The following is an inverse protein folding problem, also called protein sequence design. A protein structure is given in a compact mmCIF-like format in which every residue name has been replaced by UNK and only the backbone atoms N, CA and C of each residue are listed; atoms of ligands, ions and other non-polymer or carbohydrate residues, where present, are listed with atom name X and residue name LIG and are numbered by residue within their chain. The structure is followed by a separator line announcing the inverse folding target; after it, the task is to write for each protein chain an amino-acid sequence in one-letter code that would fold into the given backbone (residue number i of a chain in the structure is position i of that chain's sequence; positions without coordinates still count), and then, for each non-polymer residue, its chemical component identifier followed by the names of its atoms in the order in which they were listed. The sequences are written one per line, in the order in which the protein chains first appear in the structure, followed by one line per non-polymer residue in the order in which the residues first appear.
data_IF_071422308595
#
_entry.id   IF_071422308595
#
_cell.length_a   1.000
_cell.length_b   1.000
_cell.length_c   1.000
_cell.angle_alpha   90.00
_cell.angle_beta   90.00
_cell.angle_gamma   90.00
#
_symmetry.space_group_name_H-M   'P 1'
#
loop_
_entity.id
_entity.type
_entity.pdbx_description
1 polymer ?
#
# COMPACT_ATOMS: atom_id res chain seq x y z
N UNK A 1 18.70 35.46 24.67
CA UNK A 1 17.62 33.99 24.62
C UNK A 1 18.15 33.35 23.54
N UNK A 2 18.51 31.95 23.94
CA UNK A 2 19.53 31.51 22.67
C UNK A 2 18.31 30.58 22.07
N UNK A 3 18.00 30.45 20.82
CA UNK A 3 17.79 29.69 20.08
C UNK A 3 17.80 28.24 19.97
N UNK A 4 17.80 27.39 20.34
CA UNK A 4 18.46 26.38 20.43
C UNK A 4 18.66 26.04 19.11
N UNK A 5 19.52 25.79 18.12
CA UNK A 5 20.11 25.44 16.91
C UNK A 5 19.43 23.97 16.56
N UNK A 6 17.97 23.64 16.74
CA UNK A 6 17.62 22.89 16.04
C UNK A 6 18.37 22.17 14.63
N UNK A 7 19.32 21.34 14.31
CA UNK A 7 19.88 20.42 13.07
C UNK A 7 18.43 20.17 12.20
N UNK A 8 19.00 19.94 11.36
CA UNK A 8 17.94 19.89 9.81
C UNK A 8 17.53 19.23 10.10
N UNK A 9 18.18 17.65 10.89
CA UNK A 9 17.31 16.59 10.92
C UNK A 9 15.77 16.73 12.36
N UNK A 10 16.54 17.40 13.15
CA UNK A 10 15.70 17.02 14.24
C UNK A 10 14.59 17.99 13.54
N UNK A 11 14.67 19.29 13.03
CA UNK A 11 13.31 20.01 12.42
C UNK A 11 12.24 18.87 11.82
N UNK A 12 12.98 18.40 10.95
CA UNK A 12 12.25 17.92 9.88
C UNK A 12 11.51 16.82 10.65
N UNK A 13 12.24 16.00 11.16
CA UNK A 13 11.54 15.25 12.37
C UNK A 13 10.39 15.90 13.06
N UNK A 14 10.23 17.02 13.80
CA UNK A 14 9.45 18.09 14.50
C UNK A 14 8.16 18.24 13.93
N UNK A 15 9.02 18.60 12.71
CA UNK A 15 7.73 19.07 11.71
C UNK A 15 6.90 18.14 10.86
N UNK A 16 7.55 17.08 10.78
CA UNK A 16 6.76 15.74 11.12
C UNK A 16 5.71 15.40 11.92
N UNK A 17 6.07 15.34 12.71
CA UNK A 17 5.02 14.84 14.04
C UNK A 17 3.75 16.08 13.67
N UNK A 18 4.15 17.38 13.85
CA UNK A 18 3.08 18.15 14.09
C UNK A 18 2.29 18.39 12.72
N UNK A 19 3.04 17.95 11.40
CA UNK A 19 1.95 17.82 10.46
C UNK A 19 0.84 16.54 10.46
N UNK A 20 1.41 15.54 10.84
CA UNK A 20 0.39 14.11 11.61
C UNK A 20 -0.16 14.06 12.51
N UNK A 21 -0.69 15.09 13.02
CA UNK A 21 -0.79 15.74 14.37
C UNK A 21 -2.33 16.61 14.03
N UNK A 22 -2.27 17.02 12.42
CA UNK A 22 -2.56 18.40 11.62
C UNK A 22 -2.74 19.37 11.63
N UNK A 23 -1.59 19.61 12.07
CA UNK A 23 -1.17 21.82 12.28
C UNK A 23 -1.03 21.86 10.98
N UNK A 24 -1.50 22.96 10.58
CA UNK A 24 -1.28 23.73 9.40
C UNK A 24 0.56 24.19 9.28
N UNK A 25 1.38 24.54 7.89
CA UNK A 25 2.42 25.04 7.90
C UNK A 25 2.80 26.52 8.64
N UNK A 26 1.47 27.06 8.69
CA UNK A 26 1.98 28.32 9.61
C UNK A 26 1.97 28.21 11.19
N UNK A 27 0.98 27.13 11.68
CA UNK A 27 1.11 26.87 12.66
C UNK A 27 2.39 26.43 13.31
N UNK A 28 2.74 25.64 12.73
CA UNK A 28 4.04 24.51 12.81
C UNK A 28 5.45 25.84 12.21
N UNK A 29 5.34 26.78 11.53
CA UNK A 29 5.99 27.89 11.48
C UNK A 29 6.12 28.34 12.85
N UNK A 30 5.28 28.89 13.24
CA UNK A 30 5.40 29.73 14.83
C UNK A 30 5.67 28.72 15.82
N UNK A 31 5.73 27.64 16.09
CA UNK A 31 6.05 26.74 17.01
C UNK A 31 7.32 26.84 16.94
N UNK A 32 7.96 25.98 15.54
CA UNK A 32 9.46 26.07 15.29
C UNK A 32 10.34 27.45 15.40
N UNK A 33 9.67 28.38 14.73
CA UNK A 33 10.59 30.09 14.98
C UNK A 33 11.30 29.75 13.76
N UNK A 34 10.45 29.11 12.15
CA UNK A 34 10.90 29.22 11.24
C UNK A 34 10.22 29.58 10.26
N UNK A 35 10.29 29.76 9.05
CA UNK A 35 9.91 30.25 8.23
C UNK A 35 8.68 29.33 7.26
N UNK A 36 7.19 29.34 7.32
CA UNK A 36 6.33 28.11 7.15
C UNK A 36 6.83 27.31 5.59
N UNK A 37 7.52 28.21 4.51
CA UNK A 37 8.18 28.26 3.03
C UNK A 37 9.26 26.80 3.62
N UNK A 38 9.91 26.66 4.74
CA UNK A 38 10.95 26.18 5.19
C UNK A 38 10.43 24.91 5.50
N UNK A 39 9.31 25.05 6.40
CA UNK A 39 8.70 23.64 6.74
C UNK A 39 8.23 22.57 5.66
N UNK A 40 7.28 23.57 4.64
CA UNK A 40 6.92 23.20 3.06
C UNK A 40 7.83 22.12 2.62
N UNK A 41 9.05 22.80 2.21
CA UNK A 41 10.06 21.98 1.97
C UNK A 41 11.13 20.95 2.60
N UNK A 42 10.93 21.22 3.95
CA UNK A 42 11.18 20.08 4.88
C UNK A 42 10.22 18.89 5.10
N UNK A 43 8.84 19.05 4.84
CA UNK A 43 7.90 17.75 4.36
C UNK A 43 7.96 17.28 3.52
N UNK A 44 8.40 18.18 2.29
CA UNK A 44 8.40 17.13 0.71
C UNK A 44 10.23 16.91 0.27
N UNK A 45 10.68 17.19 1.34
CA UNK A 45 12.49 16.53 1.58
C UNK A 45 12.16 15.21 2.47
N UNK A 46 11.13 15.37 3.10
CA UNK A 46 11.35 13.95 4.19
C UNK A 46 9.95 13.09 3.71
N UNK A 47 10.75 11.81 2.79
CA UNK A 47 9.75 10.69 2.89
C UNK A 47 8.69 10.27 3.79
N UNK A 48 7.57 10.07 3.80
CA UNK A 48 6.85 9.67 4.89
C UNK A 48 7.52 8.41 4.97
N UNK A 49 7.45 7.73 6.29
CA UNK A 49 7.96 6.69 6.66
C UNK A 49 6.91 5.56 6.01
N UNK A 50 7.29 4.45 5.36
CA UNK A 50 6.51 3.41 4.76
C UNK A 50 5.43 3.17 5.40
N UNK A 51 4.22 3.51 4.93
CA UNK A 51 3.00 3.16 5.48
C UNK A 51 2.95 2.09 6.34
N UNK A 52 2.76 2.08 7.61
CA UNK A 52 2.95 0.35 8.76
C UNK A 52 1.49 -0.15 7.62
N UNK A 53 1.93 -1.34 8.21
CA UNK A 53 1.59 -2.58 6.95
C UNK A 53 0.15 -2.75 7.32
N UNK A 54 -1.00 -2.45 6.82
CA UNK A 54 -2.18 -2.39 7.31
C UNK A 54 -2.63 -3.26 8.63
N UNK A 55 -3.22 -2.26 9.83
CA UNK A 55 -3.74 -3.04 10.70
C UNK A 55 -4.50 -3.52 10.52
N UNK A 56 -4.67 -5.36 10.62
CA UNK A 56 -5.52 -6.51 10.82
C UNK A 56 -7.19 -5.79 11.38
N UNK A 57 -7.63 -5.21 10.47
CA UNK A 57 -9.27 -5.07 10.86
C UNK A 57 -9.85 -6.66 11.23
N UNK A 58 -10.07 -6.68 12.71
CA UNK A 58 -10.82 -8.14 12.66
C UNK A 58 -12.00 -7.80 12.19
N UNK A 59 -12.33 -8.86 11.55
CA UNK A 59 -14.12 -8.68 11.32
C UNK A 59 -14.39 -9.79 10.08
N UNK A 60 -13.45 -9.83 9.29
CA UNK A 60 -13.65 -10.94 7.83
C UNK A 60 -12.19 -11.84 8.20
N UNK A 61 -12.94 -13.14 8.15
CA UNK A 61 -11.98 -14.35 8.24
C UNK A 61 -10.99 -14.34 7.00
N UNK A 62 -10.01 -13.47 6.37
CA UNK A 62 -9.29 -13.57 5.32
C UNK A 62 -9.41 -14.72 5.21
N UNK A 63 -9.82 -14.44 3.61
CA UNK A 63 -10.23 -15.62 2.66
C UNK A 63 -9.19 -16.96 2.70
N UNK A 64 -9.08 -18.03 3.33
CA UNK A 64 -7.93 -19.25 3.40
C UNK A 64 -6.86 -18.25 1.99
N UNK A 65 -5.84 -17.98 3.09
CA UNK A 65 -4.56 -17.60 2.22
C UNK A 65 -4.07 -18.71 1.44
N UNK A 66 -4.54 -19.09 0.35
CA UNK A 66 -4.22 -20.31 0.09
C UNK A 66 -2.53 -19.63 -0.10
N UNK A 67 -1.48 -20.25 0.51
CA UNK A 67 -0.11 -20.60 0.87
C UNK A 67 0.89 -21.32 -0.47
N UNK A 68 -0.11 -21.15 -1.57
CA UNK A 68 0.36 -21.20 -3.25
C UNK A 68 2.19 -20.67 -3.03
N UNK A 69 3.12 -21.19 -3.04
CA UNK A 69 4.23 -20.94 -3.34
C UNK A 69 4.00 -20.63 -4.78
N UNK A 70 3.66 -19.53 -5.02
CA UNK A 70 3.56 -18.49 -6.16
C UNK A 70 5.01 -18.49 -6.46
N UNK A 71 5.20 -18.55 -8.21
CA UNK A 71 6.53 -18.15 -8.75
C UNK A 71 6.43 -16.73 -8.27
N UNK A 72 7.99 -16.20 -7.99
CA UNK A 72 8.24 -14.48 -7.74
C UNK A 72 7.56 -13.58 -9.46
N UNK A 73 7.53 -14.65 -10.47
CA UNK A 73 6.94 -13.60 -11.68
C UNK A 73 5.71 -13.45 -11.79
N UNK A 74 4.87 -14.56 -11.22
CA UNK A 74 3.26 -14.59 -10.97
C UNK A 74 3.00 -13.72 -10.02
N UNK A 75 3.62 -13.27 -8.93
CA UNK A 75 3.14 -12.66 -8.06
C UNK A 75 3.07 -11.05 -8.32
N UNK A 76 4.30 -10.79 -9.16
CA UNK A 76 4.53 -9.81 -9.76
C UNK A 76 3.56 -9.14 -10.70
N UNK A 77 3.51 -10.31 -11.96
CA UNK A 77 1.66 -10.23 -12.69
C UNK A 77 0.96 -9.83 -11.77
N UNK A 78 0.42 -10.46 -10.91
CA UNK A 78 -0.59 -10.27 -10.28
C UNK A 78 -0.48 -8.61 -9.44
N UNK A 79 0.79 -8.19 -9.09
CA UNK A 79 0.12 -7.14 -8.50
C UNK A 79 -0.14 -6.21 -9.47
N UNK A 80 0.81 -5.81 -10.47
CA UNK A 80 0.22 -5.42 -11.71
C UNK A 80 -0.94 -5.56 -11.96
N UNK A 81 -1.88 -6.67 -11.92
CA UNK A 81 -3.27 -6.43 -12.41
C UNK A 81 -4.33 -5.99 -11.34
N UNK A 82 -3.90 -6.02 -9.97
CA UNK A 82 -4.34 -5.42 -8.61
C UNK A 82 -4.09 -3.90 -8.35
N UNK A 83 -2.74 -3.47 -8.77
CA UNK A 83 -2.49 -1.82 -8.90
C UNK A 83 -3.47 -0.81 -9.64
N UNK A 84 -4.10 -0.21 -8.89
CA UNK A 84 -5.05 0.85 -9.02
C UNK A 84 -4.42 1.97 -9.80
N UNK A 85 -2.93 1.92 -9.18
CA UNK A 85 -2.18 3.73 -9.80
C UNK A 85 -2.29 2.80 -11.23
N UNK A 86 -1.72 1.87 -11.66
CA UNK A 86 -1.56 1.87 -13.04
C UNK A 86 -2.74 2.01 -13.73
N UNK A 87 -3.17 3.25 -14.20
CA UNK A 87 -5.01 3.23 -14.74
C UNK A 87 -5.46 2.38 -15.13
N UNK A 88 -6.65 2.36 -15.11
CA UNK A 88 -7.98 1.06 -15.26
C UNK A 88 -7.47 0.74 -16.55
N UNK A 89 -7.51 -1.13 -16.08
CA UNK A 89 -7.02 -1.92 -17.47
C UNK A 89 -8.09 -1.56 -18.27
N UNK A 90 -8.04 -1.53 -19.74
CA UNK A 90 -9.39 -1.76 -21.12
C UNK A 90 -10.16 -2.60 -20.36
N UNK A 91 -11.52 -2.44 -20.08
CA UNK A 91 -12.81 -2.85 -20.02
C UNK A 91 -12.92 -4.30 -20.45
N UNK A 92 -12.24 -4.65 -22.38
CA UNK A 92 -11.99 -5.60 -22.58
C UNK A 92 -10.87 -6.43 -22.61
N UNK A 93 -9.81 -6.21 -22.11
CA UNK A 93 -8.56 -7.06 -21.46
C UNK A 93 -9.18 -7.32 -19.78
N UNK A 94 -9.85 -6.41 -18.89
CA UNK A 94 -10.26 -7.29 -17.48
C UNK A 94 -11.64 -8.43 -18.08
N UNK A 95 -12.20 -8.13 -18.77
CA UNK A 95 -13.43 -9.04 -19.26
C UNK A 95 -12.34 -10.77 -19.64
N UNK A 96 -11.55 -10.46 -20.54
CA UNK A 96 -10.80 -11.53 -21.12
C UNK A 96 -9.85 -12.29 -19.87
N UNK A 97 -9.43 -11.56 -18.96
CA UNK A 97 -8.23 -11.90 -18.00
C UNK A 97 -9.61 -12.64 -16.66
N UNK A 98 -10.70 -11.56 -16.79
CA UNK A 98 -11.79 -12.62 -15.50
C UNK A 98 -12.33 -14.34 -16.83
N UNK A 99 -12.72 -13.94 -18.14
CA UNK A 99 -13.23 -14.81 -18.51
C UNK A 99 -12.15 -16.30 -18.95
N UNK A 100 -10.92 -16.10 -18.42
CA UNK A 100 -9.57 -16.84 -18.60
C UNK A 100 -9.78 -17.74 -17.51
N UNK A 101 -9.78 -17.13 -16.29
CA UNK A 101 -9.15 -17.06 -15.07
C UNK A 101 -10.61 -18.38 -14.46
N UNK A 102 -11.80 -17.98 -14.80
CA UNK A 102 -13.26 -18.59 -14.70
C UNK A 102 -13.15 -20.02 -15.47
N UNK A 103 -12.32 -19.98 -16.49
CA UNK A 103 -12.15 -21.45 -17.35
C UNK A 103 -11.68 -21.99 -16.39
N UNK A 104 -10.10 -21.36 -16.55
CA UNK A 104 -8.88 -22.44 -15.50
C UNK A 104 -9.44 -22.74 -14.20
N UNK A 105 -10.55 -22.41 -13.49
CA UNK A 105 -11.14 -22.81 -12.27
C UNK A 105 -12.50 -23.51 -12.67
N UNK A 106 -12.94 -23.17 -13.43
CA UNK A 106 -14.22 -24.51 -13.82
C UNK A 106 -13.08 -26.03 -14.05
N UNK A 107 -11.94 -25.90 -14.82
CA UNK A 107 -11.28 -26.98 -15.37
C UNK A 107 -11.11 -27.62 -14.06
N UNK A 108 -10.08 -26.74 -13.22
CA UNK A 108 -9.32 -27.43 -11.99
C UNK A 108 -10.79 -27.97 -11.05
N UNK A 109 -11.81 -27.11 -10.67
CA UNK A 109 -12.52 -28.02 -10.22
C UNK A 109 -13.05 -29.05 -10.73
N UNK A 110 -13.12 -29.43 -11.92
CA UNK A 110 -13.75 -30.61 -12.40
C UNK A 110 -12.40 -32.15 -12.25
N UNK A 111 -11.39 -31.52 -12.48
CA UNK A 111 -10.04 -32.30 -11.71
C UNK A 111 -10.08 -32.70 -10.62
N UNK A 112 -10.29 -32.21 -9.88
CA UNK A 112 -10.63 -32.22 -8.04
C UNK A 112 -11.84 -33.45 -8.25
N UNK A 113 -13.09 -32.77 -8.31
CA UNK A 113 -14.03 -34.27 -8.63
C UNK A 113 -13.65 -35.34 -9.39
N UNK A 114 -12.82 -35.44 -10.45
CA UNK A 114 -12.58 -36.38 -10.58
C UNK A 114 -11.47 -37.57 -9.72
N UNK A 115 -10.39 -36.56 -9.44
CA UNK A 115 -9.17 -37.02 -8.42
C UNK A 115 -10.48 -37.94 -6.99
N UNK A 116 -11.58 -36.71 -6.57
CA UNK A 116 -12.05 -37.42 -5.64
C UNK A 116 -12.89 -38.36 -5.53
N UNK A 117 -13.46 -38.86 -7.07
CA UNK A 117 -14.19 -40.34 -7.14
C UNK A 117 -13.06 -41.32 -7.19
N UNK A 118 -12.33 -41.53 -7.70
CA UNK A 118 -10.84 -42.37 -8.03
C UNK A 118 -10.34 -42.55 -6.82
N UNK A 119 -10.78 -41.95 -5.33
CA UNK A 119 -10.26 -41.97 -3.92
C UNK A 119 -11.88 -42.94 -3.43
N UNK A 120 -12.52 -43.15 -4.08
CA UNK A 120 -13.78 -43.67 -3.15
C UNK A 120 -14.63 -45.39 -3.34
#
# INVERSE_FOLDING_TARGET
MATPTLSVAERRTRARQLADDGHSNRAIARQLGIHHRTVARDLELTPAPPAAPPVPTSGDPSAPRILFNLPPTLVQDLNVIADKQSGDLPAPLVRAIHAAADRHRAAWIHQLRQLAAEQT
#
